data_IF_317233124241
#
_entry.id   IF_317233124241
#
_cell.length_a   1.000
_cell.length_b   1.000
_cell.length_c   1.000
_cell.angle_alpha   90.00
_cell.angle_beta   90.00
_cell.angle_gamma   90.00
#
_symmetry.space_group_name_H-M   'P 1'
#
loop_
_entity.id
_entity.type
_entity.pdbx_description
1 polymer ?
#
# COMPACT_ATOMS: atom_id res chain seq x y z
N UNK A 1 22.93 30.82 -9.31
CA UNK A 1 22.88 29.61 -10.23
C UNK A 1 23.76 27.91 -9.58
N UNK A 2 23.02 27.79 -8.47
CA UNK A 2 23.65 26.64 -7.99
C UNK A 2 23.50 25.22 -8.28
N UNK A 3 24.10 25.12 -9.08
CA UNK A 3 23.69 23.42 -9.45
C UNK A 3 24.57 22.11 -8.44
N UNK A 4 23.96 21.37 -7.32
CA UNK A 4 24.06 20.64 -6.81
C UNK A 4 24.72 19.30 -7.08
N UNK A 5 25.84 18.58 -6.88
CA UNK A 5 26.19 17.22 -7.76
C UNK A 5 25.67 16.27 -7.76
N UNK A 6 25.83 16.11 -8.32
CA UNK A 6 24.82 14.37 -8.54
C UNK A 6 26.27 13.04 -7.87
N UNK A 7 25.43 12.43 -7.46
CA UNK A 7 26.24 11.49 -6.94
C UNK A 7 25.60 10.06 -7.73
N UNK A 8 26.94 9.26 -8.07
CA UNK A 8 26.20 8.55 -8.92
C UNK A 8 25.91 7.02 -8.44
N UNK A 9 25.21 6.34 -8.78
CA UNK A 9 25.14 5.09 -8.63
C UNK A 9 23.21 4.57 -8.68
N UNK A 10 23.07 3.26 -9.17
CA UNK A 10 21.89 2.94 -9.44
C UNK A 10 20.79 3.20 -10.50
N UNK A 11 20.76 2.20 -11.70
CA UNK A 11 20.36 2.45 -12.79
C UNK A 11 19.29 1.79 -12.91
N UNK A 12 17.93 1.84 -12.75
CA UNK A 12 17.03 0.69 -12.87
C UNK A 12 15.86 1.25 -13.81
N UNK A 13 16.54 -0.59 -14.82
CA UNK A 13 15.82 -0.58 -16.28
C UNK A 13 14.76 -0.72 -16.64
N UNK A 14 13.96 -0.19 -16.56
CA UNK A 14 12.19 -0.08 -17.41
C UNK A 14 11.82 0.41 -18.15
N UNK A 15 10.74 -0.11 -18.31
CA UNK A 15 9.99 0.93 -19.83
C UNK A 15 9.95 2.46 -20.22
N UNK A 16 9.91 3.03 -21.35
CA UNK A 16 9.82 4.30 -21.49
C UNK A 16 8.31 4.59 -21.30
N UNK A 17 7.46 4.27 -20.07
CA UNK A 17 6.58 4.80 -19.51
C UNK A 17 7.34 6.28 -18.37
N UNK A 18 8.08 7.34 -18.80
CA UNK A 18 8.41 8.39 -18.21
C UNK A 18 7.78 8.70 -16.78
N UNK A 19 8.19 8.13 -15.77
CA UNK A 19 7.93 8.68 -14.58
C UNK A 19 8.94 9.82 -14.47
N UNK A 20 8.80 10.96 -14.85
CA UNK A 20 9.56 11.69 -14.89
C UNK A 20 10.18 12.22 -13.75
N UNK A 21 11.08 11.32 -13.16
CA UNK A 21 12.07 12.44 -12.02
C UNK A 21 12.39 13.86 -12.16
N UNK A 22 11.35 14.52 -13.43
CA UNK A 22 12.33 15.75 -13.39
C UNK A 22 10.51 16.39 -14.04
N UNK A 23 9.30 15.81 -13.83
CA UNK A 23 7.98 16.47 -14.00
C UNK A 23 8.44 18.36 -13.80
N UNK A 24 8.84 19.18 -14.42
CA UNK A 24 8.54 20.74 -14.20
C UNK A 24 7.54 20.86 -14.50
N UNK A 25 6.72 20.77 -13.15
CA UNK A 25 5.49 20.84 -12.74
C UNK A 25 5.15 22.69 -13.05
N UNK A 26 4.20 22.02 -14.09
CA UNK A 26 3.33 23.28 -14.97
C UNK A 26 2.92 23.89 -13.87
N UNK A 27 3.53 25.19 -14.03
CA UNK A 27 2.74 26.66 -13.36
C UNK A 27 1.32 26.34 -12.22
N UNK A 28 1.56 26.40 -11.24
CA UNK A 28 0.36 25.65 -10.28
C UNK A 28 -0.18 25.81 -10.50
N UNK A 29 -1.22 25.16 -10.51
CA UNK A 29 -2.51 25.30 -10.43
C UNK A 29 -3.00 25.61 -9.54
N UNK A 30 -3.72 26.73 -8.69
CA UNK A 30 -4.01 27.35 -7.39
C UNK A 30 -5.58 26.26 -7.59
N UNK A 31 -5.60 25.44 -6.67
CA UNK A 31 -6.94 24.82 -6.40
C UNK A 31 -7.60 25.40 -5.06
N UNK A 32 -8.58 24.32 -4.77
CA UNK A 32 -9.62 24.86 -3.74
C UNK A 32 -10.70 23.84 -3.20
N UNK A 33 -10.50 24.04 -1.58
CA UNK A 33 -11.15 22.85 -0.95
C UNK A 33 -12.81 23.37 -0.95
N UNK A 34 -13.18 22.33 -1.76
CA UNK A 34 -14.55 22.42 -1.68
C UNK A 34 -15.77 22.22 -1.25
N UNK A 35 -15.46 21.13 -0.24
CA UNK A 35 -16.21 20.22 1.02
C UNK A 35 -14.88 19.67 2.17
N UNK A 36 -15.13 20.15 3.21
CA UNK A 36 -15.33 18.98 4.25
C UNK A 36 -16.41 18.13 5.08
N UNK A 37 -15.72 16.76 4.75
CA UNK A 37 -16.99 16.05 5.23
C UNK A 37 -16.58 14.89 6.57
N UNK A 38 -17.19 14.85 7.00
CA UNK A 38 -17.30 13.79 8.33
C UNK A 38 -18.32 12.67 8.50
N UNK A 39 -17.84 11.58 9.44
CA UNK A 39 -18.56 10.95 9.73
C UNK A 39 -18.59 10.71 11.28
N UNK A 40 -19.37 9.65 11.89
CA UNK A 40 -19.50 9.29 13.48
C UNK A 40 -18.99 7.66 12.95
N UNK A 41 -17.97 7.68 11.94
CA UNK A 41 -17.55 6.11 11.21
C UNK A 41 -18.66 5.57 10.59
N UNK A 42 -18.27 5.50 8.87
CA UNK A 42 -18.50 5.23 8.21
C UNK A 42 -18.76 6.00 6.59
N UNK A 43 -19.39 5.82 5.59
CA UNK A 43 -19.86 6.41 4.71
C UNK A 43 -21.27 6.68 4.48
N UNK A 44 -22.13 7.51 3.76
CA UNK A 44 -21.48 8.69 3.59
C UNK A 44 -20.97 9.51 4.52
N UNK A 45 -20.04 10.56 4.44
CA UNK A 45 -19.50 11.23 5.19
C UNK A 45 -19.94 12.74 4.82
N UNK A 46 -20.68 12.96 5.88
CA UNK A 46 -21.68 14.04 5.60
C UNK A 46 -21.51 15.74 5.63
N UNK A 47 -21.72 16.83 5.04
CA UNK A 47 -20.70 18.37 4.74
C UNK A 47 -20.94 19.14 5.76
N UNK A 48 -19.65 19.91 6.66
CA UNK A 48 -19.67 20.69 7.49
C UNK A 48 -18.62 21.83 6.84
N UNK A 49 -19.42 23.15 7.24
CA UNK A 49 -18.90 24.81 6.88
C UNK A 49 -16.78 24.39 6.95
N UNK A 50 -16.25 23.58 8.24
CA UNK A 50 -15.01 24.26 8.62
C UNK A 50 -15.06 22.80 9.71
N UNK A 51 -13.78 22.53 9.74
CA UNK A 51 -12.85 21.48 10.40
C UNK A 51 -11.96 21.87 11.06
N UNK A 52 -11.61 21.60 12.38
CA UNK A 52 -10.06 22.11 12.72
C UNK A 52 -9.36 20.53 12.38
N UNK A 53 -8.69 20.32 11.72
CA UNK A 53 -7.46 19.49 10.68
C UNK A 53 -6.11 18.84 12.27
N UNK A 54 -5.99 17.95 12.57
CA UNK A 54 -4.80 17.33 14.10
C UNK A 54 -4.28 16.71 13.26
N UNK A 55 -3.28 16.21 14.10
CA UNK A 55 -2.11 14.79 13.33
C UNK A 55 -2.81 13.52 13.63
N UNK A 56 -4.41 13.64 14.46
CA UNK A 56 -5.06 12.11 14.61
C UNK A 56 -5.94 12.31 13.34
N UNK A 57 -6.04 13.26 13.31
CA UNK A 57 -7.43 13.46 11.94
C UNK A 57 -8.23 14.80 11.60
N UNK A 58 -9.40 14.88 11.14
CA UNK A 58 -10.33 15.91 11.22
C UNK A 58 -11.33 15.77 12.23
N UNK A 59 -11.70 16.90 13.01
CA UNK A 59 -12.17 16.66 13.97
C UNK A 59 -13.90 16.53 13.64
N UNK A 60 -14.39 15.84 14.35
CA UNK A 60 -16.01 15.32 14.35
C UNK A 60 -15.87 13.73 13.21
N UNK A 61 -15.15 13.71 12.73
CA UNK A 61 -14.77 12.63 11.94
C UNK A 61 -14.14 11.25 12.82
N UNK A 62 -14.92 10.34 12.96
CA UNK A 62 -14.22 8.76 13.59
C UNK A 62 -14.55 7.92 12.57
N UNK A 63 -13.33 7.50 12.53
CA UNK A 63 -12.85 5.87 11.77
C UNK A 63 -13.24 4.81 12.80
N UNK A 64 -14.09 3.99 12.22
CA UNK A 64 -14.84 3.07 12.92
C UNK A 64 -13.60 1.82 13.36
N UNK A 65 -12.99 1.37 14.75
CA UNK A 65 -11.74 0.84 15.25
C UNK A 65 -11.51 -0.15 14.09
N UNK A 66 -12.74 -0.80 13.96
CA UNK A 66 -12.30 -1.91 13.06
C UNK A 66 -12.37 -2.10 10.81
N UNK A 67 -11.81 -0.70 11.15
CA UNK A 67 -11.43 -0.39 9.72
C UNK A 67 -10.12 0.20 9.67
N UNK A 68 -9.35 -0.28 8.15
CA UNK A 68 -8.00 0.11 7.85
C UNK A 68 -7.83 1.64 7.69
N UNK A 69 -8.83 2.25 8.30
CA UNK A 69 -8.66 4.16 8.08
C UNK A 69 -7.87 4.48 9.13
N UNK A 70 -7.13 5.28 8.89
CA UNK A 70 -6.36 6.70 10.16
C UNK A 70 -5.51 6.08 10.98
N UNK A 71 -4.72 6.79 11.85
CA UNK A 71 -3.16 6.88 11.95
C UNK A 71 -2.65 8.01 11.41
N UNK A 72 -1.35 9.04 12.51
CA UNK A 72 -0.62 9.89 11.90
C UNK A 72 -0.30 10.10 10.76
N UNK A 73 -0.14 8.43 9.46
CA UNK A 73 -0.08 8.92 8.52
C UNK A 73 -1.30 8.73 7.30
N UNK A 74 -2.75 8.28 7.77
CA UNK A 74 -3.65 8.50 7.41
C UNK A 74 -4.22 9.58 7.40
N UNK A 75 -3.98 10.34 8.58
CA UNK A 75 -5.34 11.45 9.06
C UNK A 75 -6.30 11.97 8.03
N UNK A 76 -5.75 12.15 7.09
CA UNK A 76 -6.47 12.90 6.16
C UNK A 76 -7.11 12.00 5.09
N UNK A 77 -8.63 11.89 4.01
CA UNK A 77 -8.15 11.37 3.12
C UNK A 77 -9.07 12.27 1.88
N UNK A 78 -8.24 12.27 0.82
CA UNK A 78 -8.43 13.59 -0.09
C UNK A 78 -8.84 13.23 -1.54
N UNK A 79 -9.85 13.65 -1.89
CA UNK A 79 -10.37 12.96 -3.36
C UNK A 79 -10.93 14.65 -4.30
N UNK A 80 -10.00 14.41 -5.84
CA UNK A 80 -10.72 15.39 -6.37
C UNK A 80 -12.22 15.51 -6.83
N UNK A 81 -12.91 16.34 -7.48
CA UNK A 81 -14.42 16.88 -7.81
C UNK A 81 -14.26 16.72 -9.18
N UNK A 82 -12.68 16.58 -9.97
CA UNK A 82 -13.00 15.96 -11.05
C UNK A 82 -12.98 14.55 -11.16
N UNK A 83 -11.98 14.00 -10.49
CA UNK A 83 -12.75 12.23 -10.38
C UNK A 83 -14.08 11.90 -9.90
N UNK A 84 -14.84 12.54 -9.27
CA UNK A 84 -16.24 12.06 -8.82
C UNK A 84 -16.98 12.37 -10.22
N UNK A 85 -16.74 13.95 -10.47
CA UNK A 85 -17.30 14.42 -12.42
C UNK A 85 -17.36 13.75 -13.35
N UNK A 86 -15.97 12.76 -13.20
CA UNK A 86 -15.99 11.59 -14.24
C UNK A 86 -16.75 10.52 -14.25
N UNK A 87 -16.38 10.06 -12.61
CA UNK A 87 -17.16 8.78 -12.04
C UNK A 87 -18.72 8.98 -12.62
N UNK A 88 -19.40 10.28 -11.92
CA UNK A 88 -20.50 9.97 -11.96
C UNK A 88 -20.92 10.72 -13.67
N UNK A 89 -20.35 10.52 -14.52
CA UNK A 89 -21.21 10.93 -15.93
C UNK A 89 -21.08 9.57 -16.69
N UNK A 90 -20.01 9.07 -15.88
CA UNK A 90 -20.20 6.87 -15.92
C UNK A 90 -21.81 6.52 -15.18
N UNK A 91 -22.38 7.31 -15.04
CA UNK A 91 -23.92 6.58 -14.49
C UNK A 91 -23.50 6.05 -13.11
N UNK A 92 -22.61 6.11 -12.05
CA UNK A 92 -22.77 5.94 -10.74
C UNK A 92 -22.97 6.85 -10.08
N UNK A 93 -23.68 6.62 -8.76
CA UNK A 93 -24.22 7.86 -7.64
C UNK A 93 -22.76 8.04 -6.97
N UNK A 94 -21.79 8.71 -7.36
CA UNK A 94 -20.93 8.92 -6.67
C UNK A 94 -21.03 10.74 -6.80
N UNK A 95 -20.99 10.52 -5.50
CA UNK A 95 -20.89 12.61 -4.84
C UNK A 95 -19.73 12.77 -3.78
N UNK A 96 -19.34 14.42 -3.87
CA UNK A 96 -18.40 14.36 -2.16
C UNK A 96 -19.26 13.86 -0.78
N UNK A 97 -18.58 13.36 0.08
CA UNK A 97 -18.05 12.70 1.37
C UNK A 97 -18.81 11.16 0.87
N UNK A 98 -19.39 10.77 -0.18
CA UNK A 98 -20.18 9.60 -0.37
C UNK A 98 -18.77 8.26 -0.70
N UNK A 99 -17.54 8.69 -0.47
CA UNK A 99 -16.72 7.96 -0.78
C UNK A 99 -15.59 7.35 0.23
N UNK A 100 -16.46 8.42 1.67
CA UNK A 100 -15.46 8.44 3.03
C UNK A 100 -14.38 9.75 2.87
N UNK A 101 -14.04 10.37 1.59
CA UNK A 101 -13.37 11.65 1.49
C UNK A 101 -13.41 12.44 2.83
N UNK A 102 -12.46 12.72 3.94
CA UNK A 102 -12.77 14.32 4.13
C UNK A 102 -12.62 15.38 3.41
N UNK A 103 -11.82 16.02 2.44
CA UNK A 103 -11.47 16.97 1.54
C UNK A 103 -11.93 16.39 0.39
N UNK A 104 -12.89 17.08 -0.16
CA UNK A 104 -13.46 17.33 -1.78
C UNK A 104 -12.92 18.15 -1.94
N UNK A 105 -11.78 18.04 -2.85
CA UNK A 105 -11.19 19.69 -3.79
C UNK A 105 -10.81 19.69 -5.23
N UNK A 106 -10.56 21.02 -5.79
CA UNK A 106 -10.61 20.95 -6.80
C UNK A 106 -9.13 21.93 -7.62
N UNK A 107 -9.00 21.80 -9.02
CA UNK A 107 -7.79 22.09 -9.61
C UNK A 107 -6.82 21.53 -9.98
N UNK A 108 -6.65 19.96 -9.79
CA UNK A 108 -6.00 19.42 -10.04
C UNK A 108 -6.08 17.55 -9.91
N UNK A 109 -6.17 16.57 -10.59
CA UNK A 109 -6.22 15.13 -9.89
C UNK A 109 -4.98 15.33 -8.75
N UNK A 110 -5.57 14.84 -7.22
CA UNK A 110 -4.76 14.87 -6.12
C UNK A 110 -4.41 13.78 -6.23
N UNK A 111 -4.70 12.51 -6.94
CA UNK A 111 -3.91 11.10 -6.92
C UNK A 111 -2.54 10.80 -8.02
N UNK A 112 -2.70 11.74 -9.08
CA UNK A 112 -1.86 11.90 -9.84
C UNK A 112 -0.12 12.98 -8.86
N UNK A 113 -0.46 13.07 -7.76
CA UNK A 113 0.56 13.62 -7.24
C UNK A 113 1.35 12.93 -6.44
N UNK A 114 3.05 12.99 -6.43
CA UNK A 114 3.96 12.29 -6.26
C UNK A 114 3.69 12.29 -4.52
N UNK A 115 3.90 11.28 -3.47
CA UNK A 115 3.60 11.08 -2.20
C UNK A 115 5.16 12.04 -1.83
N UNK A 116 4.79 12.53 -0.69
CA UNK A 116 5.79 13.59 0.14
C UNK A 116 5.13 15.20 -0.47
N UNK A 117 4.19 14.99 -1.85
CA UNK A 117 3.63 16.57 -2.14
C UNK A 117 2.73 17.12 -0.81
N UNK A 118 3.24 18.25 -0.47
CA UNK A 118 2.28 19.34 0.54
C UNK A 118 1.15 19.98 0.13
N UNK A 119 0.35 19.77 0.29
CA UNK A 119 -1.07 21.18 0.22
C UNK A 119 -1.15 21.81 1.39
N UNK A 120 -1.06 23.11 0.86
CA UNK A 120 -1.40 24.36 1.92
C UNK A 120 -2.40 24.54 1.82
N UNK A 121 -3.43 24.56 2.33
CA UNK A 121 -4.83 25.19 2.77
C UNK A 121 -4.93 25.68 3.42
N UNK A 122 -5.67 27.24 2.73
CA UNK A 122 -5.86 28.17 3.50
C UNK A 122 -4.55 28.97 4.07
N UNK A 123 -4.85 29.53 5.39
CA UNK A 123 -3.56 30.15 5.58
C UNK A 123 -2.71 29.38 7.18
N UNK A 124 -3.32 28.45 7.76
CA UNK A 124 -2.75 27.56 8.94
C UNK A 124 -3.00 26.25 8.18
N UNK A 125 -3.48 25.46 7.86
CA UNK A 125 -3.22 24.00 7.41
C UNK A 125 -2.07 23.16 6.42
N UNK A 126 -1.35 22.38 6.77
CA UNK A 126 -0.10 21.87 5.98
C UNK A 126 -0.30 19.84 6.07
N UNK A 127 -0.70 19.57 5.01
CA UNK A 127 -0.60 18.28 4.90
C UNK A 127 0.20 17.62 3.83
N UNK A 128 0.67 16.26 3.95
CA UNK A 128 1.39 15.88 2.66
C UNK A 128 0.50 14.30 2.57
N UNK A 129 0.91 14.60 1.36
CA UNK A 129 0.23 13.30 1.10
C UNK A 129 1.61 11.76 0.94
N UNK A 130 0.48 11.10 1.92
CA UNK A 130 1.70 9.93 2.34
C UNK A 130 1.30 8.41 1.78
N UNK A 131 -0.07 7.94 0.81
CA UNK A 131 -0.36 7.16 0.12
C UNK A 131 -1.49 7.12 -0.78
N UNK A 132 -1.42 6.08 -1.60
CA UNK A 132 -3.03 6.25 -2.50
C UNK A 132 -4.07 4.98 -1.46
N UNK A 133 -4.93 5.42 -1.59
CA UNK A 133 -6.21 4.71 -1.20
C UNK A 133 -6.81 3.87 -1.73
N UNK A 134 -7.13 3.08 -1.19
CA UNK A 134 -7.30 1.40 -2.10
C UNK A 134 -8.89 1.56 -2.24
N UNK A 135 -9.99 1.21 -2.79
CA UNK A 135 -11.30 1.47 -2.77
C UNK A 135 -11.12 0.38 -1.98
N UNK A 136 -12.35 0.11 -0.69
CA UNK A 136 -12.79 -0.59 -0.22
C UNK A 136 -14.58 -1.15 -0.51
N UNK A 137 -14.33 -2.39 0.09
CA UNK A 137 -16.42 -2.73 0.21
C UNK A 137 -17.29 -1.40 0.75
N UNK A 138 -16.72 -0.58 1.11
CA UNK A 138 -17.33 0.08 2.44
C UNK A 138 -18.00 1.13 1.29
N UNK A 139 -17.04 1.22 0.66
CA UNK A 139 -18.18 2.79 -0.46
C UNK A 139 -18.84 2.15 -1.76
N UNK A 140 -19.40 0.94 -1.36
CA UNK A 140 -19.93 0.20 -2.65
C UNK A 140 -21.31 0.91 -2.96
N UNK A 141 -21.94 2.11 -2.60
CA UNK A 141 -23.48 2.15 -2.34
C UNK A 141 -22.83 3.33 -3.24
N UNK A 142 -21.46 4.36 -3.63
CA UNK A 142 -21.75 5.13 -4.35
C UNK A 142 -21.09 4.64 -5.88
N UNK A 143 -21.37 3.30 -6.36
CA UNK A 143 -21.29 2.10 -7.60
C UNK A 143 -22.70 1.84 -8.52
N UNK A 144 -22.88 1.93 -8.96
CA UNK A 144 -23.93 1.07 -10.15
C UNK A 144 -23.00 -0.33 -9.57
N UNK A 145 -24.10 -1.23 -9.94
CA UNK A 145 -23.60 -2.47 -9.95
C UNK A 145 -22.29 -2.88 -8.68
N UNK A 146 -22.12 -2.05 -7.66
CA UNK A 146 -21.41 -1.94 -6.63
C UNK A 146 -19.72 -2.19 -7.09
N UNK A 147 -19.63 -1.72 -8.02
CA UNK A 147 -18.38 -1.85 -8.98
C UNK A 147 -17.17 -0.92 -8.10
N UNK A 148 -16.99 -0.75 -6.71
CA UNK A 148 -16.13 -0.09 -6.53
C UNK A 148 -14.59 0.27 -6.68
N UNK A 149 -14.20 -1.02 -7.49
CA UNK A 149 -13.04 -1.00 -8.19
C UNK A 149 -12.80 0.18 -8.88
N UNK A 150 -13.93 0.90 -9.20
CA UNK A 150 -13.62 1.97 -10.59
C UNK A 150 -12.48 3.00 -9.84
N UNK A 151 -12.48 3.27 -8.83
CA UNK A 151 -11.28 3.69 -7.71
C UNK A 151 -10.09 2.74 -7.60
N UNK A 152 -9.93 2.53 -8.10
CA UNK A 152 -8.55 1.79 -8.00
C UNK A 152 -7.54 2.43 -8.42
N UNK A 153 -6.20 2.97 -8.09
CA UNK A 153 -5.30 3.77 -8.18
C UNK A 153 -4.46 2.88 -9.75
N UNK A 154 -4.92 1.86 -9.00
CA UNK A 154 -3.85 0.66 -10.53
C UNK A 154 -4.78 0.59 -12.03
N UNK A 155 -6.17 0.60 -11.81
CA UNK A 155 -7.08 0.82 -12.96
C UNK A 155 -7.16 2.13 -13.44
N UNK A 156 -7.46 2.89 -12.66
CA UNK A 156 -7.67 4.42 -12.31
C UNK A 156 -7.03 5.56 -11.99
N UNK A 157 -5.60 5.95 -12.28
CA UNK A 157 -4.51 6.28 -11.80
C UNK A 157 -5.23 7.80 -11.20
N UNK A 158 -5.82 8.64 -12.43
CA UNK A 158 -6.43 10.22 -12.24
C UNK A 158 -7.58 10.08 -10.79
N UNK A 159 -8.12 8.76 -10.31
CA UNK A 159 -9.45 9.05 -9.81
C UNK A 159 -9.42 8.65 -8.58
N UNK A 160 -8.45 8.28 -8.37
CA UNK A 160 -7.99 7.28 -6.87
C UNK A 160 -8.15 8.52 -5.59
N UNK A 161 -8.93 7.82 -4.32
CA UNK A 161 -8.23 8.78 -3.54
C UNK A 161 -6.81 8.59 -2.66
N UNK A 162 -6.56 9.57 -2.48
CA UNK A 162 -5.12 9.69 -1.07
C UNK A 162 -5.06 9.70 0.17
N UNK A 163 -4.69 9.16 0.51
CA UNK A 163 -3.68 10.13 2.29
C UNK A 163 -3.47 10.82 2.19
N UNK A 164 -3.39 11.60 3.52
CA UNK A 164 -2.03 12.59 4.02
C UNK A 164 -2.04 12.08 5.73
N UNK A 165 -0.64 13.09 5.41
CA UNK A 165 -0.41 13.21 6.91
C UNK A 165 -0.46 14.89 7.48
N UNK A 166 -0.62 15.10 8.71
CA UNK A 166 -0.95 16.28 8.92
C UNK A 166 0.64 17.06 9.23
N UNK A 167 0.81 18.15 8.69
CA UNK A 167 2.55 18.55 9.10
C UNK A 167 2.31 19.78 9.73
N UNK A 168 1.38 20.51 9.39
CA UNK A 168 0.52 21.65 10.17
C UNK A 168 -1.03 21.51 10.71
N UNK A 169 -0.97 21.69 11.98
CA UNK A 169 -2.47 21.63 12.16
C UNK A 169 -3.47 22.85 12.19
N UNK A 170 -4.33 23.07 12.26
CA UNK A 170 -4.96 24.00 11.98
C UNK A 170 -6.68 24.30 11.39
N UNK A 171 -7.61 25.45 11.44
CA UNK A 171 -8.61 25.03 10.67
C UNK A 171 -8.82 25.47 9.00
N UNK A 172 -9.77 24.47 8.80
CA UNK A 172 -10.02 24.51 7.17
C UNK A 172 -11.10 24.63 6.85
N UNK A 173 -11.72 25.56 5.71
CA UNK A 173 -13.30 25.75 5.65
C UNK A 173 -13.40 25.61 3.87
N UNK A 174 -14.44 25.30 3.44
CA UNK A 174 -14.62 25.37 2.10
C UNK A 174 -14.46 26.96 1.50
N UNK A 175 -13.81 26.81 0.28
CA UNK A 175 -13.62 28.11 -0.23
C UNK A 175 -12.12 28.14 0.04
N UNK A 176 -11.43 27.55 1.17
CA UNK A 176 -9.86 27.87 0.89
C UNK A 176 -9.27 27.72 0.28
N UNK A 177 -8.32 28.23 -0.29
CA UNK A 177 -7.07 27.93 -1.62
C UNK A 177 -6.75 26.90 -1.45
N UNK A 178 -5.81 26.21 -2.44
CA UNK A 178 -4.83 25.07 -1.72
C UNK A 178 -3.50 25.53 -2.62
N UNK A 179 -2.48 25.82 -2.22
CA UNK A 179 -0.88 25.65 -2.91
C UNK A 179 -0.32 24.50 -2.51
N UNK A 180 0.40 23.72 -3.48
CA UNK A 180 1.60 22.85 -4.21
C UNK A 180 2.64 23.47 -4.15
N UNK A 181 3.69 22.74 -2.91
CA UNK A 181 4.47 22.23 -2.73
C UNK A 181 5.07 21.12 -2.58
N UNK A 182 6.43 20.87 -3.85
CA UNK A 182 7.05 19.59 -3.82
C UNK A 182 7.47 19.07 -3.14
N UNK A 183 7.63 17.40 -2.88
CA UNK A 183 8.22 16.68 -1.86
C UNK A 183 9.69 17.00 -1.12
N UNK A 184 9.65 16.85 -0.12
CA UNK A 184 11.36 18.10 0.27
C UNK A 184 12.49 17.17 0.82
N UNK A 185 12.10 15.59 0.47
CA UNK A 185 12.78 14.28 0.89
C UNK A 185 12.56 13.31 -0.01
N UNK A 186 13.44 12.49 -0.53
CA UNK A 186 13.19 11.07 -1.30
C UNK A 186 11.98 10.24 -0.56
N UNK A 187 11.82 10.75 0.39
CA UNK A 187 10.75 9.90 1.22
C UNK A 187 9.42 9.34 0.10
N UNK A 188 9.38 9.86 -0.85
CA UNK A 188 8.32 9.66 -1.55
C UNK A 188 8.59 8.27 -2.95
N UNK A 189 10.03 8.51 -2.66
CA UNK A 189 10.68 7.21 -3.93
C UNK A 189 11.10 6.32 -3.08
N UNK A 190 11.36 6.11 -1.69
CA UNK A 190 11.98 5.36 -0.94
C UNK A 190 10.07 4.33 -0.30
N UNK A 191 8.81 5.20 -0.41
CA UNK A 191 7.39 4.71 0.15
C UNK A 191 7.48 4.11 -1.47
N UNK A 192 7.55 4.75 -2.40
CA UNK A 192 6.87 4.14 -3.46
C UNK A 192 7.97 2.55 -4.22
N UNK A 193 9.36 2.53 -3.71
CA UNK A 193 10.25 1.28 -3.69
C UNK A 193 9.24 0.47 -2.79
N UNK A 194 8.66 0.79 -1.33
CA UNK A 194 8.75 -0.35 -0.42
C UNK A 194 7.24 -1.13 -1.07
N UNK A 195 6.66 0.16 -1.19
CA UNK A 195 4.98 -0.59 -1.67
C UNK A 195 5.29 -1.69 -2.92
N UNK A 196 6.10 -0.94 -3.78
CA UNK A 196 6.51 -1.77 -5.20
C UNK A 196 6.88 -3.71 -4.38
N UNK A 197 7.86 -3.55 -3.30
CA UNK A 197 8.61 -4.84 -2.72
C UNK A 197 7.53 -5.33 -1.86
N UNK A 198 6.52 -4.80 -0.96
CA UNK A 198 5.55 -5.61 -0.47
C UNK A 198 4.33 -6.07 -1.56
N UNK A 199 4.39 -5.37 -2.58
CA UNK A 199 3.69 -6.32 -3.63
C UNK A 199 3.44 -7.35 -4.36
N UNK A 200 5.19 -7.29 -4.28
CA UNK A 200 5.98 -8.45 -5.00
C UNK A 200 5.90 -9.64 -4.02
N UNK A 201 6.28 -8.85 -2.50
CA UNK A 201 6.05 -10.18 -1.87
C UNK A 201 4.69 -10.83 -1.69
N UNK A 202 3.71 -10.16 -1.90
CA UNK A 202 2.44 -10.62 -1.59
C UNK A 202 2.54 -11.35 -2.64
N UNK A 203 2.71 -11.34 -3.85
CA UNK A 203 2.39 -11.57 -5.25
C UNK A 203 3.00 -13.11 -5.49
N UNK A 204 4.15 -12.98 -5.17
CA UNK A 204 4.96 -14.11 -4.93
C UNK A 204 4.65 -15.15 -4.14
N UNK A 205 3.88 -14.91 -2.57
CA UNK A 205 3.94 -15.55 -1.92
C UNK A 205 2.39 -16.49 -2.00
N UNK A 206 1.36 -15.65 -2.80
CA UNK A 206 0.35 -16.19 -3.17
C UNK A 206 0.40 -17.26 -4.42
N UNK A 207 1.14 -16.57 -5.27
CA UNK A 207 1.75 -17.75 -6.33
C UNK A 207 2.07 -19.05 -5.92
N UNK A 208 3.06 -19.06 -4.33
CA UNK A 208 3.63 -20.00 -4.13
C UNK A 208 2.24 -21.19 -3.10
N UNK A 209 1.78 -20.14 -2.50
CA UNK A 209 0.59 -21.40 -1.96
C UNK A 209 -0.30 -21.46 -2.84
N UNK A 210 -0.93 -21.32 -3.95
CA UNK A 210 -2.05 -21.80 -5.29
C UNK A 210 -0.95 -22.98 -6.12
N UNK A 211 0.15 -22.90 -5.91
CA UNK A 211 0.91 -23.70 -6.69
C UNK A 211 0.80 -24.55 -5.63
N UNK A 212 1.50 -24.88 -4.52
CA UNK A 212 1.38 -25.96 -3.53
C UNK A 212 -0.16 -26.47 -3.36
N UNK A 213 -1.49 -26.03 -3.49
CA UNK A 213 -2.54 -26.44 -3.65
C UNK A 213 -2.79 -27.46 -4.82
N UNK A 214 -2.39 -26.82 -6.12
CA UNK A 214 -2.60 -27.60 -7.10
C UNK A 214 -1.42 -28.74 -7.33
N UNK A 215 -0.35 -28.74 -6.61
CA UNK A 215 0.69 -29.67 -6.35
C UNK A 215 0.15 -30.95 -4.96
N UNK A 216 -1.30 -30.59 -4.76
CA UNK A 216 -2.52 -31.59 -3.60
C UNK A 216 -1.70 -31.43 -2.37
N UNK A 217 -0.99 -30.57 -1.95
CA UNK A 217 -0.96 -29.65 -0.46
C UNK A 217 -2.38 -29.36 0.09
N UNK A 218 -2.60 -29.56 1.09
CA UNK A 218 -3.88 -29.15 1.74
C UNK A 218 -3.49 -27.82 2.85
N UNK A 219 -3.69 -26.64 1.63
CA UNK A 219 -3.56 -25.22 2.37
C UNK A 219 -4.88 -24.50 1.62
N UNK A 220 -5.27 -23.85 3.31
CA UNK A 220 -6.33 -22.97 3.14
C UNK A 220 -5.77 -21.41 2.62
N UNK A 221 -6.38 -20.82 1.80
CA UNK A 221 -6.14 -19.35 1.40
C UNK A 221 -7.65 -18.37 1.34
N UNK A 222 -7.32 -17.11 1.73
CA UNK A 222 -8.34 -16.64 2.08
C UNK A 222 -7.12 -14.82 1.67
N UNK A 223 -7.49 -14.36 -0.02
CA UNK A 223 -7.28 -13.48 -0.33
C UNK A 223 -8.67 -12.39 -0.90
N UNK A 224 -8.89 -11.06 -0.78
CA UNK A 224 -10.20 -10.40 -0.43
C UNK A 224 -9.22 -8.86 -0.97
N UNK A 225 -8.28 -9.04 -1.71
CA UNK A 225 -7.27 -7.59 -2.26
C UNK A 225 -6.52 -6.94 -1.36
N UNK A 226 -6.87 -7.12 0.33
CA UNK A 226 -6.72 -6.31 1.51
C UNK A 226 -5.61 -7.11 2.74
N UNK A 227 -6.01 -7.97 2.32
CA UNK A 227 -4.89 -9.32 3.06
C UNK A 227 -5.01 -10.60 2.29
N UNK A 228 -3.85 -11.41 2.37
CA UNK A 228 -3.46 -12.84 1.57
C UNK A 228 -3.38 -13.60 3.13
N UNK A 229 -4.19 -14.23 3.61
CA UNK A 229 -3.68 -15.35 4.60
C UNK A 229 -3.58 -16.68 4.19
N UNK A 230 -2.53 -17.36 4.11
CA UNK A 230 -2.76 -19.24 3.86
C UNK A 230 -2.29 -19.93 5.78
N UNK A 231 -3.00 -20.85 5.22
CA UNK A 231 -2.82 -21.68 6.73
C UNK A 231 -2.76 -23.37 6.25
N UNK A 232 -1.61 -24.09 6.49
CA UNK A 232 -1.95 -25.54 6.06
C UNK A 232 -1.10 -26.15 7.28
N UNK A 233 -2.10 -27.64 7.90
CA UNK A 233 -1.13 -28.16 9.23
C UNK A 233 -0.62 -29.08 8.59
N UNK A 234 -0.30 -29.63 6.92
CA UNK A 234 0.53 -30.22 6.42
C UNK A 234 1.85 -29.76 6.54
N UNK A 235 1.77 -28.57 6.32
CA UNK A 235 3.23 -27.60 5.97
C UNK A 235 3.78 -26.70 7.01
N UNK A 236 3.92 -26.88 7.95
CA UNK A 236 3.96 -25.91 9.25
C UNK A 236 5.50 -24.38 8.87
N UNK A 237 4.72 -23.42 9.31
CA UNK A 237 6.60 -22.31 9.23
C UNK A 237 5.69 -21.49 8.37
N UNK A 238 6.14 -20.41 8.38
CA UNK A 238 6.09 -19.34 8.11
C UNK A 238 5.86 -18.46 6.51
N UNK A 239 6.80 -19.87 5.62
CA UNK A 239 6.14 -19.78 4.05
C UNK A 239 4.55 -20.22 4.04
N UNK A 240 4.05 -21.34 4.64
CA UNK A 240 3.28 -21.80 4.10
C UNK A 240 1.41 -21.30 5.07
N UNK A 241 2.13 -20.73 6.25
CA UNK A 241 1.07 -20.11 7.82
C UNK A 241 1.67 -18.54 7.97
N UNK A 242 1.17 -17.86 6.82
CA UNK A 242 1.96 -16.66 6.99
C UNK A 242 0.17 -15.38 6.19
N UNK A 243 0.32 -14.53 6.99
CA UNK A 243 -0.46 -13.36 6.44
C UNK A 243 0.11 -12.07 6.06
N UNK A 244 -0.29 -11.69 4.81
CA UNK A 244 0.43 -10.92 3.65
C UNK A 244 -0.72 -9.85 3.77
N UNK A 245 -0.43 -8.27 3.77
CA UNK A 245 -1.21 -7.46 3.52
C UNK A 245 -0.54 -5.79 3.13
N UNK A 246 -1.30 -4.64 3.50
CA UNK A 246 -0.51 -3.54 3.44
C UNK A 246 0.44 -3.64 5.15
N UNK A 247 1.74 -2.90 4.68
CA UNK A 247 2.46 -2.70 5.85
C UNK A 247 1.53 -1.93 6.86
N UNK A 248 1.90 -2.66 8.17
CA UNK A 248 1.13 -2.12 9.37
C UNK A 248 -0.57 -2.82 9.08
N UNK A 249 -0.24 -4.08 9.55
CA UNK A 249 -1.16 -4.99 9.67
C UNK A 249 -2.81 -5.21 10.89
N UNK A 250 -2.28 -4.02 11.54
CA UNK A 250 -2.98 -4.15 13.33
C UNK A 250 -4.54 -4.53 13.16
N UNK A 251 -5.12 -4.08 12.23
CA UNK A 251 -6.29 -3.86 12.06
C UNK A 251 -7.21 -5.16 11.06
N UNK A 252 -6.19 -5.73 10.57
CA UNK A 252 -6.92 -6.86 9.48
C UNK A 252 -6.34 -8.35 10.35
N UNK A 253 -5.42 -8.19 11.80
CA UNK A 253 -4.86 -9.13 12.58
C UNK A 253 -5.62 -10.30 12.92
N UNK A 254 -7.03 -9.67 13.55
CA UNK A 254 -8.06 -10.69 14.01
C UNK A 254 -8.55 -11.51 13.28
N UNK A 255 -8.36 -11.15 11.55
CA UNK A 255 -9.00 -11.66 10.28
C UNK A 255 -7.77 -13.05 10.11
N UNK A 256 -6.46 -12.77 10.58
CA UNK A 256 -5.72 -13.35 9.96
C UNK A 256 -5.21 -14.64 11.09
N UNK A 257 -5.80 -14.36 12.79
CA UNK A 257 -5.76 -15.08 13.93
C UNK A 257 -6.96 -15.95 13.94
N UNK A 258 -8.08 -15.55 12.88
CA UNK A 258 -9.79 -16.05 13.30
C UNK A 258 -9.15 -17.27 11.93
N UNK A 259 -8.41 -16.93 11.12
CA UNK A 259 -7.99 -17.81 9.81
C UNK A 259 -6.88 -18.90 10.57
N UNK A 260 -5.94 -18.40 11.16
CA UNK A 260 -5.01 -19.55 11.64
C UNK A 260 -5.67 -20.44 13.13
N UNK A 261 -6.42 -19.89 13.67
CA UNK A 261 -7.01 -20.55 14.39
C UNK A 261 -7.84 -21.54 14.10
N UNK A 262 -8.92 -20.96 13.41
CA UNK A 262 -9.95 -22.05 12.28
C UNK A 262 -9.11 -23.41 11.73
N UNK A 263 -7.72 -23.44 11.23
CA UNK A 263 -7.21 -24.38 10.73
C UNK A 263 -6.31 -25.18 11.98
N UNK A 264 -6.24 -24.38 12.77
CA UNK A 264 -5.65 -25.22 14.14
C UNK A 264 -4.25 -24.93 13.97
N UNK A 265 -3.29 -24.09 13.27
CA UNK A 265 -1.69 -23.73 13.59
C UNK A 265 -1.61 -22.32 13.97
N UNK A 266 0.17 -22.65 14.39
CA UNK A 266 0.82 -21.58 14.44
C UNK A 266 0.71 -20.40 13.31
N UNK A 267 0.30 -19.34 12.78
CA UNK A 267 0.65 -18.17 11.76
C UNK A 267 1.38 -17.26 12.32
N UNK A 268 2.16 -16.85 11.19
CA UNK A 268 3.21 -15.47 11.04
C UNK A 268 2.90 -14.16 10.66
N UNK A 269 2.86 -13.50 11.63
CA UNK A 269 2.61 -11.74 10.74
C UNK A 269 3.49 -10.68 10.53
N UNK A 270 3.92 -10.11 9.78
CA UNK A 270 5.21 -9.08 9.36
C UNK A 270 4.37 -7.44 10.61
N UNK A 271 5.33 -7.00 11.42
CA UNK A 271 5.05 -6.02 12.08
C UNK A 271 6.29 -5.85 12.31
N UNK A 272 6.40 -4.21 13.00
CA UNK A 272 7.33 -3.69 12.89
C UNK A 272 7.68 -3.94 14.71
N UNK A 273 6.68 -4.02 15.82
CA UNK A 273 6.57 -4.31 17.32
C UNK A 273 5.44 -5.46 16.97
N UNK A 274 5.98 -6.55 18.21
CA UNK A 274 5.13 -7.42 18.89
C UNK A 274 3.79 -6.91 19.09
N UNK A 275 2.76 -6.77 18.65
CA UNK A 275 1.63 -5.83 18.70
C UNK A 275 0.39 -6.47 20.09
N UNK A 276 1.06 -7.73 20.48
CA UNK A 276 -0.03 -8.19 21.70
C UNK A 276 1.02 -8.98 22.92
N UNK A 277 0.64 -9.28 24.14
CA UNK A 277 1.53 -9.62 25.33
C UNK A 277 1.83 -11.18 25.14
N UNK A 278 1.35 -11.95 24.27
CA UNK A 278 1.42 -13.34 24.15
C UNK A 278 2.36 -13.33 22.30
N UNK A 279 2.61 -12.18 21.69
CA UNK A 279 3.31 -12.59 20.43
C UNK A 279 4.64 -12.42 20.91
N UNK A 280 5.23 -13.89 20.57
CA UNK A 280 6.58 -14.14 20.37
C UNK A 280 7.25 -13.84 19.31
N UNK A 281 8.21 -12.50 19.25
CA UNK A 281 9.03 -12.36 18.37
C UNK A 281 9.93 -13.81 17.47
N UNK A 282 9.41 -14.43 16.89
CA UNK A 282 10.48 -15.31 15.75
C UNK A 282 11.18 -14.96 15.71
N UNK A 283 11.30 -13.53 14.62
CA UNK A 283 12.27 -13.25 14.16
C UNK A 283 12.24 -11.44 14.87
N UNK A 284 13.67 -10.61 14.90
CA UNK A 284 13.62 -9.54 15.05
C UNK A 284 14.14 -9.10 13.36
N UNK A 285 13.36 -8.45 12.33
CA UNK A 285 14.22 -8.11 11.64
C UNK A 285 15.09 -6.51 12.53
N UNK A 286 16.42 -7.17 12.54
CA UNK A 286 17.54 -6.34 13.16
C UNK A 286 17.07 -5.25 11.71
N UNK A 287 16.73 -3.89 11.86
CA UNK A 287 16.94 -3.11 11.01
C UNK A 287 18.37 -3.80 10.22
N UNK A 288 18.44 -3.80 8.65
CA UNK A 288 19.90 -3.45 8.34
C UNK A 288 19.94 -2.05 8.19
N UNK A 289 19.40 -1.44 9.23
CA UNK A 289 19.66 0.09 9.23
C UNK A 289 21.10 0.41 9.36
N UNK A 290 22.21 -0.17 8.96
CA UNK A 290 23.10 0.06 8.29
C UNK A 290 22.84 1.45 7.12
N UNK A 291 23.22 2.78 7.60
CA UNK A 291 23.11 3.53 6.78
C UNK A 291 23.27 2.76 5.82
N UNK A 292 22.78 3.74 4.21
CA UNK A 292 22.84 3.74 3.46
C UNK A 292 24.34 3.51 2.89
N UNK A 293 25.58 4.30 3.47
CA UNK A 293 26.97 4.43 3.74
C UNK A 293 27.93 3.28 4.45
N UNK A 294 27.03 2.51 5.41
CA UNK A 294 27.46 1.26 5.86
C UNK A 294 26.60 -0.43 4.90
N UNK A 295 25.89 -0.47 4.05
CA UNK A 295 25.90 -1.39 3.22
C UNK A 295 27.09 -1.61 2.34
N UNK A 296 27.56 -2.70 2.86
CA UNK A 296 29.07 -3.35 2.01
C UNK A 296 28.25 -3.04 0.86
N UNK A 297 29.00 -2.51 -0.46
CA UNK A 297 29.17 -2.54 -1.78
C UNK A 297 28.95 -4.11 -2.35
N UNK A 298 27.54 -4.56 -3.10
CA UNK A 298 27.71 -5.62 -3.67
C UNK A 298 29.16 -6.01 -4.21
N UNK A 299 29.29 -7.55 -3.78
CA UNK A 299 30.48 -7.89 -4.73
C UNK A 299 30.59 -7.20 -5.79
N UNK A 300 31.60 -7.37 -6.33
CA UNK A 300 32.26 -7.19 -7.84
C UNK A 300 31.42 -8.38 -8.31
N UNK A 301 30.78 -7.95 -9.46
CA UNK A 301 30.50 -9.24 -10.41
C UNK A 301 28.62 -9.87 -10.19
N UNK A 302 28.55 -9.02 -8.94
CA UNK A 302 26.79 -9.09 -8.48
C UNK A 302 25.78 -8.96 -9.78
N UNK A 303 24.96 -9.67 -10.31
CA UNK A 303 23.88 -9.13 -11.32
C UNK A 303 22.29 -9.89 -10.70
N UNK A 304 21.83 -8.49 -10.01
CA UNK A 304 20.20 -9.30 -10.56
C UNK A 304 19.90 -9.68 -12.05
N UNK A 305 19.31 -11.06 -12.15
CA UNK A 305 18.68 -11.15 -13.45
C UNK A 305 17.60 -12.41 -13.36
N UNK A 306 16.71 -12.39 -14.64
CA UNK A 306 15.19 -12.97 -14.50
C UNK A 306 16.23 -14.63 -14.48
N UNK A 307 15.83 -15.28 -13.68
CA UNK A 307 15.96 -16.91 -14.01
C UNK A 307 15.49 -17.50 -15.11
N UNK A 308 15.70 -18.42 -15.99
CA UNK A 308 15.33 -19.24 -16.78
C UNK A 308 14.47 -20.51 -16.46
N UNK A 309 13.27 -21.01 -16.91
CA UNK A 309 12.79 -21.91 -16.28
C UNK A 309 13.70 -22.92 -15.76
N UNK A 310 14.33 -23.70 -16.55
CA UNK A 310 15.53 -24.75 -15.90
C UNK A 310 16.52 -24.59 -15.16
N UNK A 311 16.63 -23.24 -14.35
CA UNK A 311 17.30 -22.53 -13.51
C UNK A 311 16.62 -22.74 -11.67
N UNK A 312 15.53 -22.77 -12.20
CA UNK A 312 14.55 -23.07 -10.80
C UNK A 312 15.02 -23.70 -9.86
N UNK A 313 14.68 -24.85 -10.54
CA UNK A 313 15.67 -26.37 -9.37
C UNK A 313 16.35 -26.09 -8.96
N UNK A 314 17.80 -25.52 -9.43
CA UNK A 314 18.93 -25.31 -8.41
C UNK A 314 18.81 -24.17 -7.89
N UNK A 315 18.20 -23.01 -8.59
CA UNK A 315 18.01 -21.81 -7.14
C UNK A 315 17.18 -22.55 -5.75
N UNK A 316 15.59 -23.19 -5.83
CA UNK A 316 15.22 -23.80 -5.08
C UNK A 316 16.07 -24.49 -4.26
N UNK A 317 17.05 -25.83 -4.58
CA UNK A 317 18.18 -25.99 -3.48
C UNK A 317 19.15 -25.22 -3.35
N UNK A 318 19.37 -23.92 -3.29
CA UNK A 318 20.10 -22.89 -3.13
C UNK A 318 20.20 -22.45 -1.47
N UNK A 319 18.32 -21.85 -2.07
CA UNK A 319 17.15 -21.34 -0.85
C UNK A 319 16.64 -22.43 0.22
N UNK A 320 16.63 -23.49 0.37
CA UNK A 320 16.59 -24.70 0.84
C UNK A 320 17.66 -25.44 1.34
N UNK A 321 18.77 -25.61 1.01
CA UNK A 321 20.52 -25.41 1.88
C UNK A 321 20.89 -24.43 2.49
N UNK A 322 20.77 -23.32 2.25
CA UNK A 322 21.31 -21.80 2.37
C UNK A 322 20.56 -21.31 4.12
N UNK A 323 18.57 -22.04 4.09
CA UNK A 323 18.05 -21.59 4.41
C UNK A 323 17.97 -22.39 6.01
N UNK A 324 18.12 -23.64 5.77
CA UNK A 324 18.45 -24.53 6.53
C UNK A 324 16.89 -25.12 7.07
N UNK A 325 16.08 -25.42 5.37
CA UNK A 325 15.05 -25.63 5.63
C UNK A 325 14.67 -27.25 5.84
N UNK A 326 13.92 -27.50 7.36
CA UNK A 326 13.45 -28.86 7.00
C UNK A 326 12.72 -29.66 6.51
N UNK A 327 12.74 -31.23 6.96
CA UNK A 327 11.52 -31.86 5.89
C UNK A 327 10.48 -31.77 6.67
N UNK A 328 9.18 -32.32 6.18
CA UNK A 328 8.91 -32.07 4.95
C UNK A 328 9.11 -31.11 3.83
N UNK A 329 8.81 -29.61 4.23
CA UNK A 329 8.66 -28.41 3.84
C UNK A 329 9.68 -28.37 2.51
N UNK A 330 10.99 -28.77 2.76
CA UNK A 330 12.06 -28.84 1.73
C UNK A 330 11.44 -29.86 0.69
N UNK A 331 10.66 -30.99 1.16
CA UNK A 331 10.16 -32.00 -0.36
C UNK A 331 9.25 -30.55 -1.10
N UNK A 332 8.61 -30.09 -0.31
CA UNK A 332 7.10 -29.24 -0.65
C UNK A 332 8.21 -28.12 -2.00
N UNK A 333 9.16 -27.27 -1.11
CA UNK A 333 9.78 -26.57 -2.15
C UNK A 333 10.65 -26.62 -3.15
N UNK A 334 11.04 -28.06 -3.07
CA UNK A 334 11.59 -28.77 -4.57
C UNK A 334 10.55 -29.56 -5.25
N UNK A 335 9.26 -29.55 -4.75
CA UNK A 335 8.43 -30.24 -5.44
C UNK A 335 7.38 -29.17 -6.45
N UNK A 336 7.96 -27.60 -6.34
CA UNK A 336 7.14 -26.94 -6.69
C UNK A 336 7.45 -25.66 -7.59
N UNK A 337 9.07 -26.33 -7.91
CA UNK A 337 9.87 -25.88 -8.94
C UNK A 337 9.40 -26.26 -10.13
N UNK A 338 8.39 -27.32 -10.49
CA UNK A 338 7.69 -27.56 -12.12
C UNK A 338 6.60 -26.35 -12.33
N UNK A 339 6.03 -26.29 -11.23
CA UNK A 339 4.68 -25.03 -11.56
C UNK A 339 4.91 -23.62 -11.10
N UNK A 340 6.06 -23.64 -10.31
CA UNK A 340 6.96 -21.68 -10.12
C UNK A 340 7.36 -20.92 -11.51
N UNK A 341 7.62 -22.14 -12.52
CA UNK A 341 7.98 -21.78 -14.11
C UNK A 341 7.13 -22.14 -14.66
N UNK A 342 6.02 -22.17 -14.42
CA UNK A 342 5.12 -22.13 -15.65
C UNK A 342 4.06 -20.87 -15.21
N UNK A 343 4.33 -20.13 -13.53
CA UNK A 343 3.54 -18.54 -13.51
C UNK A 343 3.87 -17.81 -14.42
N UNK A 344 3.18 -17.06 -15.19
CA UNK A 344 3.67 -15.84 -16.15
C UNK A 344 3.39 -14.82 -15.30
N UNK A 345 4.51 -14.19 -15.09
CA UNK A 345 4.26 -12.99 -14.31
C UNK A 345 3.98 -12.20 -15.21
N UNK A 346 2.91 -11.19 -15.05
CA UNK A 346 2.11 -10.18 -15.81
C UNK A 346 2.61 -8.71 -16.08
N UNK A 347 3.91 -8.61 -15.13
CA UNK A 347 4.39 -7.48 -15.08
C UNK A 347 5.85 -7.12 -15.37
N UNK A 348 6.21 -6.28 -16.60
CA UNK A 348 7.91 -5.90 -16.21
C UNK A 348 8.12 -4.89 -16.15
#
# INVERSE_FOLDING_TARGET
MFRAPCVAGIRIWGNEASFACAATIPRVKDGRLLQVNVSDGGVPKVPIPAARINRDGVEGDRQRADTVHGGPHRAVSILGIEAIRRVAAEGHPIAPGTTGENLTIEGFDVSTLAIGTRLAIGDEVIVEISKPTNPCRTIRHSFTDRRFGRLSIRAHPTDSRVYARVVREGTVRAGDRIRLTPPTSDDAEQFLIADRLDAAERESAVAFWETAKEAGYAINTMDDGEIAVSASSALPGPVFNSALGFAHLPNLLDRAIAHFATAGVTGWVLADAPPWPDAISDSTLARYAIGADDIAPAPDGVRIRELAHGEIGPWAEVIVTASGIPEPIATAWRGLERHLALVTHHHR
#
